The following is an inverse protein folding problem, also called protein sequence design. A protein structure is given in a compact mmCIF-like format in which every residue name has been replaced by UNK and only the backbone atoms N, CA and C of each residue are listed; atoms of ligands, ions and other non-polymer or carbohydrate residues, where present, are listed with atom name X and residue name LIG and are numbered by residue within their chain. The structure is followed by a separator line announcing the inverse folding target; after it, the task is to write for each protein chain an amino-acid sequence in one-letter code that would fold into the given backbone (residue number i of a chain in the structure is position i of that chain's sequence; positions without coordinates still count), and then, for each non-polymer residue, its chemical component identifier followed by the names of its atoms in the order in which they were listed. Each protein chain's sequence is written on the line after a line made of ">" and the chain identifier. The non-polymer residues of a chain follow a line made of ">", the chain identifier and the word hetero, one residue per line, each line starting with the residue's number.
data_IF_661113748308
#
_entry.id   IF_661113748308
#
_cell.length_a   1.000
_cell.length_b   1.000
_cell.length_c   1.000
_cell.angle_alpha   90.00
_cell.angle_beta   90.00
_cell.angle_gamma   90.00
#
_symmetry.space_group_name_H-M   'P 1'
#
loop_
_entity.id
_entity.type
_entity.pdbx_description
1 polymer ?
#
# COMPACT_ATOMS: atom_id res chain seq x y z
N UNK A 1 23.31 6.12 9.48
CA UNK A 1 22.49 7.24 8.62
C UNK A 1 22.71 8.62 9.33
N UNK A 2 23.51 9.32 7.85
CA UNK A 2 24.97 11.02 7.56
C UNK A 2 22.98 11.64 7.59
N UNK A 3 23.69 13.28 8.26
CA UNK A 3 23.32 14.11 7.64
C UNK A 3 22.55 15.02 6.36
N UNK A 4 23.37 14.30 5.45
CA UNK A 4 22.30 14.64 3.85
C UNK A 4 21.82 13.37 3.16
N UNK A 5 21.41 11.80 3.98
CA UNK A 5 20.06 11.43 3.07
C UNK A 5 18.89 12.05 3.31
N UNK A 6 18.03 11.77 2.32
CA UNK A 6 16.85 12.38 1.84
C UNK A 6 15.71 10.78 3.16
N UNK A 7 15.10 12.09 3.75
CA UNK A 7 13.94 10.92 4.58
C UNK A 7 12.93 9.97 3.69
N UNK A 8 13.05 8.90 3.98
CA UNK A 8 12.00 7.69 3.18
C UNK A 8 10.61 8.74 3.90
N UNK A 9 9.52 9.14 3.16
CA UNK A 9 8.67 9.36 3.22
C UNK A 9 7.29 8.13 3.02
N UNK A 10 6.67 7.84 4.28
CA UNK A 10 5.51 6.60 3.68
C UNK A 10 4.27 6.86 4.32
N UNK A 11 3.49 6.42 3.16
CA UNK A 11 2.02 7.03 3.27
C UNK A 11 1.21 5.59 3.43
N UNK A 12 -0.08 5.78 4.27
CA UNK A 12 -0.40 4.68 5.11
C UNK A 12 -1.86 4.83 3.79
N UNK A 13 -2.61 4.29 3.24
CA UNK A 13 -3.58 3.72 1.89
C UNK A 13 -4.18 2.47 2.41
N UNK A 14 -5.57 2.39 1.80
CA UNK A 14 -6.45 1.23 1.41
C UNK A 14 -6.47 1.15 0.30
N UNK A 15 -6.78 -0.05 -0.59
CA UNK A 15 -6.92 -0.37 -1.66
C UNK A 15 -8.55 -1.64 -1.70
N UNK A 16 -8.84 -1.51 -2.55
CA UNK A 16 -10.01 -2.62 -2.70
C UNK A 16 -9.25 -3.94 -2.42
N UNK A 17 -7.75 -4.48 -3.37
CA UNK A 17 -6.94 -5.63 -3.23
C UNK A 17 -7.59 -6.94 -3.83
N UNK A 18 -8.21 -6.31 -5.24
CA UNK A 18 -8.91 -7.29 -6.24
C UNK A 18 -8.02 -7.21 -7.18
N UNK A 19 -7.16 -6.27 -7.28
CA UNK A 19 -6.03 -6.37 -8.29
C UNK A 19 -6.31 -5.49 -10.07
N UNK A 20 -7.60 -4.31 -9.01
CA UNK A 20 -7.81 -3.22 -10.36
C UNK A 20 -7.60 -2.69 -10.60
N UNK A 21 -7.46 -2.02 -11.87
CA UNK A 21 -6.91 -0.36 -11.97
C UNK A 21 -7.21 0.45 -10.91
N UNK A 22 -8.18 0.47 -10.61
CA UNK A 22 -8.00 1.68 -9.11
C UNK A 22 -7.05 1.40 -8.57
N UNK A 23 -6.50 0.27 -7.94
CA UNK A 23 -5.78 0.00 -6.99
C UNK A 23 -4.19 0.34 -7.06
N UNK A 24 -4.21 -0.05 -8.25
CA UNK A 24 -2.75 0.59 -8.70
C UNK A 24 -2.53 1.81 -9.52
N UNK A 25 -4.29 2.37 -9.21
CA UNK A 25 -4.02 4.64 -9.66
C UNK A 25 -3.75 4.85 -7.96
N UNK A 26 -4.35 4.14 -6.80
CA UNK A 26 -3.90 5.41 -5.47
C UNK A 26 -2.42 5.02 -5.36
N UNK A 27 -2.36 3.84 -5.73
CA UNK A 27 -0.09 3.50 -5.39
C UNK A 27 0.51 4.44 -6.74
N UNK A 28 -0.23 4.51 -7.72
CA UNK A 28 0.50 5.78 -8.55
C UNK A 28 0.53 7.06 -8.38
N UNK A 29 -0.71 7.24 -7.34
CA UNK A 29 -0.59 8.48 -6.92
C UNK A 29 0.65 9.17 -5.85
N UNK A 30 1.02 8.22 -5.31
CA UNK A 30 1.92 7.90 -4.40
C UNK A 30 3.34 8.26 -4.62
N UNK A 31 3.77 7.38 -5.73
CA UNK A 31 4.45 7.49 -6.67
C UNK A 31 5.14 9.07 -7.52
N UNK A 32 3.74 9.40 -7.63
CA UNK A 32 3.48 10.50 -8.45
C UNK A 32 4.29 11.99 -7.53
N UNK A 33 3.40 11.63 -5.91
CA UNK A 33 3.87 12.80 -5.25
C UNK A 33 5.38 12.58 -4.33
N UNK A 34 6.22 11.51 -4.64
CA UNK A 34 7.13 11.07 -4.28
C UNK A 34 7.20 10.37 -3.12
N UNK A 35 6.40 9.50 -2.56
CA UNK A 35 6.25 8.89 -1.17
C UNK A 35 7.23 7.57 -2.03
N UNK A 36 8.18 7.78 -0.63
CA UNK A 36 8.91 6.28 -1.21
C UNK A 36 8.52 4.81 -0.65
N UNK A 37 7.69 4.93 0.33
CA UNK A 37 6.85 3.27 0.56
C UNK A 37 5.04 3.99 0.98
N UNK A 38 4.66 3.09 0.78
CA UNK A 38 3.03 2.95 1.14
C UNK A 38 3.42 1.78 2.21
N UNK A 39 1.59 1.54 2.83
CA UNK A 39 1.54 0.73 4.19
C UNK A 39 -0.08 0.41 3.89
N UNK A 40 -0.35 -0.57 3.65
CA UNK A 40 -2.13 -1.08 4.21
C UNK A 40 -2.15 -1.37 5.41
N UNK A 41 -3.16 -0.95 5.98
CA UNK A 41 -4.36 -1.70 7.12
C UNK A 41 -4.20 -3.22 6.95
N UNK A 42 -3.61 -3.98 7.68
CA UNK A 42 -4.65 -5.58 7.22
C UNK A 42 -4.87 -5.90 9.20
N UNK A 43 -6.41 -5.46 9.32
CA UNK A 43 -6.74 -5.58 10.40
C UNK A 43 -8.13 -6.16 10.20
N UNK A 44 -9.06 -6.45 11.87
CA UNK A 44 -10.52 -7.02 11.34
C UNK A 44 -11.58 -6.03 10.63
N UNK A 45 -11.20 -4.44 11.15
CA UNK A 45 -12.22 -3.47 10.42
C UNK A 45 -12.39 -3.82 9.25
N UNK A 46 -11.25 -4.78 8.12
CA UNK A 46 -11.27 -4.68 6.83
C UNK A 46 -11.61 -5.96 6.06
N UNK A 47 -12.72 -6.73 6.98
CA UNK A 47 -13.41 -8.23 6.94
C UNK A 47 -12.56 -9.49 7.95
N UNK A 48 -13.05 -10.39 7.51
CA UNK A 48 -12.64 -11.60 8.43
C UNK A 48 -11.21 -11.98 7.88
N UNK A 49 -10.54 -12.81 9.49
CA UNK A 49 -8.89 -12.89 9.09
C UNK A 49 -8.88 -14.04 8.12
N UNK A 50 -9.60 -14.46 7.25
CA UNK A 50 -9.72 -15.29 6.44
C UNK A 50 -9.66 -14.43 5.20
N UNK A 51 -9.85 -13.28 4.81
CA UNK A 51 -9.89 -12.21 3.68
C UNK A 51 -8.87 -11.51 4.09
N UNK A 52 -8.60 -11.11 5.35
CA UNK A 52 -6.96 -10.62 5.42
C UNK A 52 -5.64 -11.54 4.91
N UNK A 53 -5.44 -13.10 5.39
CA UNK A 53 -5.05 -13.31 4.79
C UNK A 53 -4.83 -13.80 2.83
N UNK A 54 -5.98 -13.53 2.66
CA UNK A 54 -5.72 -13.47 1.22
C UNK A 54 -5.40 -12.44 0.59
N UNK A 55 -5.55 -11.09 1.43
CA UNK A 55 -5.04 -9.83 0.61
C UNK A 55 -3.60 -10.28 1.45
N UNK A 56 -3.13 -10.80 2.35
CA UNK A 56 -1.36 -10.39 2.17
C UNK A 56 -1.09 -11.62 1.11
N UNK A 57 -1.60 -12.78 0.64
CA UNK A 57 -0.88 -13.52 0.02
C UNK A 57 -0.96 -13.02 -1.72
N UNK A 58 -2.31 -12.12 -2.05
CA UNK A 58 -2.39 -11.48 -3.07
C UNK A 58 -1.06 -10.70 -3.57
N UNK A 59 -0.72 -9.52 -2.40
CA UNK A 59 0.43 -8.83 -2.18
C UNK A 59 -0.03 -7.39 -2.80
N UNK A 60 0.65 -6.52 -3.08
CA UNK A 60 0.86 -5.36 -3.57
C UNK A 60 0.35 -5.35 -5.01
N UNK A 61 -0.99 -4.09 -5.02
CA UNK A 61 -0.99 -3.89 -6.77
C UNK A 61 -0.03 -4.00 -7.51
N UNK A 62 -0.05 -4.71 -8.69
CA UNK A 62 1.06 -4.52 -10.18
C UNK A 62 0.62 -3.48 -10.56
N UNK A 63 1.77 -2.30 -10.58
CA UNK A 63 2.20 -0.95 -11.08
C UNK A 63 2.16 -1.16 -12.68
#
# INVERSE_FOLDING_TARGET
>A
RGAHQPFDVVFGAETAGDGSEADSEVVRRFADAGVTWWMESISHWRGSLAEMRDRIRAGPPAL
#
